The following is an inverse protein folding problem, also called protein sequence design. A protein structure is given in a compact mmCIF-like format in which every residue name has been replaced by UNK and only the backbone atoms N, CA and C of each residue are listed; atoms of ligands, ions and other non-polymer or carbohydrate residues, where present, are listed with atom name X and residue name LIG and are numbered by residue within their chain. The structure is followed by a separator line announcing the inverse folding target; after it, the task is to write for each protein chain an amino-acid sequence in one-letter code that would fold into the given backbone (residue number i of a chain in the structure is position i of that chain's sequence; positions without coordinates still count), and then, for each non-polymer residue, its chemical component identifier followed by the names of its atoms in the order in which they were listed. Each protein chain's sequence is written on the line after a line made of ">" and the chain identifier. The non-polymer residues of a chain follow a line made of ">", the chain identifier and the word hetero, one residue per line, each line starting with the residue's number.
data_IF_376924062807
#
_entry.id   IF_376924062807
#
_cell.length_a   1.000
_cell.length_b   1.000
_cell.length_c   1.000
_cell.angle_alpha   90.00
_cell.angle_beta   90.00
_cell.angle_gamma   90.00
#
_symmetry.space_group_name_H-M   'P 1'
#
loop_
_entity.id
_entity.type
_entity.pdbx_description
1 polymer ?
#
# COMPACT_ATOMS: atom_id res chain seq x y z
N UNK A 1 -14.19 -3.75 -25.45
CA UNK A 1 -13.84 -4.09 -24.65
C UNK A 1 -12.74 -3.17 -23.22
N UNK A 2 -13.95 -2.60 -22.54
CA UNK A 2 -13.05 -1.67 -21.70
C UNK A 2 -12.13 -1.92 -20.48
N UNK A 3 -10.74 -2.21 -20.72
CA UNK A 3 -9.44 -2.21 -19.61
C UNK A 3 -9.88 -1.39 -18.78
N UNK A 4 -10.46 -1.92 -17.59
CA UNK A 4 -10.57 -1.38 -15.85
C UNK A 4 -9.14 -0.70 -15.81
N UNK A 5 -9.08 0.76 -15.78
CA UNK A 5 -8.11 1.18 -14.97
C UNK A 5 -7.44 0.13 -13.43
N UNK A 6 -6.09 0.86 -13.38
CA UNK A 6 -5.82 0.15 -11.98
C UNK A 6 -6.30 0.77 -10.64
N UNK A 7 -6.82 1.57 -10.79
CA UNK A 7 -7.60 2.07 -9.55
C UNK A 7 -8.59 1.72 -9.50
N UNK A 8 -10.17 1.27 -10.57
CA UNK A 8 -10.84 0.10 -10.33
C UNK A 8 -10.50 -1.36 -10.11
N UNK A 9 -9.55 -1.68 -10.76
CA UNK A 9 -9.30 -2.87 -10.20
C UNK A 9 -8.89 -3.33 -8.75
N UNK A 10 -7.95 -1.92 -7.76
CA UNK A 10 -7.99 -2.33 -6.96
C UNK A 10 -8.85 -1.90 -6.11
N UNK A 11 -9.73 -0.76 -6.65
CA UNK A 11 -11.46 -1.66 -5.88
C UNK A 11 -12.41 -2.23 -5.40
N UNK A 12 -12.41 -3.15 -6.79
CA UNK A 12 -13.18 -4.06 -6.69
C UNK A 12 -12.31 -5.24 -5.90
N UNK A 13 -11.22 -5.28 -5.42
CA UNK A 13 -10.62 -6.28 -4.82
C UNK A 13 -10.69 -5.86 -3.12
N UNK A 14 -10.91 -4.61 -2.94
CA UNK A 14 -10.82 -3.92 -1.95
C UNK A 14 -12.82 -4.23 -1.08
N UNK A 15 -13.34 -4.12 -2.05
CA UNK A 15 -15.17 -4.35 -1.94
C UNK A 15 -15.75 -5.33 -1.80
N UNK A 16 -14.33 -6.58 -2.15
CA UNK A 16 -15.20 -7.95 -2.38
C UNK A 16 -16.11 -8.06 -3.54
N UNK A 17 -16.20 -7.46 -4.54
CA UNK A 17 -16.85 -7.34 -5.89
C UNK A 17 -16.69 -8.63 -6.58
N UNK A 18 -17.60 -9.32 -6.91
CA UNK A 18 -17.31 -10.71 -8.12
C UNK A 18 -16.45 -10.22 -8.95
N UNK A 19 -14.89 -10.78 -8.84
CA UNK A 19 -14.01 -10.64 -9.49
C UNK A 19 -14.17 -11.08 -10.83
N UNK A 20 -14.05 -10.73 -11.91
CA UNK A 20 -14.23 -11.03 -13.20
C UNK A 20 -12.99 -11.85 -13.68
N UNK A 21 -13.47 -13.39 -13.83
CA UNK A 21 -11.90 -14.15 -14.07
C UNK A 21 -11.41 -13.38 -15.34
N UNK A 22 -10.36 -13.52 -15.35
CA UNK A 22 -9.40 -13.01 -16.35
C UNK A 22 -9.24 -13.55 -17.73
N UNK A 23 -9.17 -13.18 -18.43
CA UNK A 23 -9.18 -13.86 -19.82
C UNK A 23 -7.90 -14.99 -20.14
N UNK A 24 -8.04 -16.38 -19.87
CA UNK A 24 -7.23 -16.59 -20.71
C UNK A 24 -5.81 -17.02 -21.27
N UNK A 25 -6.11 -15.94 -22.16
CA UNK A 25 -5.14 -15.37 -23.41
C UNK A 25 -3.90 -14.39 -22.56
N UNK A 26 -4.33 -14.23 -21.28
CA UNK A 26 -3.01 -13.26 -20.97
C UNK A 26 -1.90 -14.18 -20.10
N UNK A 27 -0.92 -14.70 -20.89
CA UNK A 27 -0.12 -15.42 -20.52
C UNK A 27 0.89 -14.69 -19.59
N UNK A 28 0.97 -14.38 -18.46
CA UNK A 28 2.35 -13.74 -18.02
C UNK A 28 2.86 -15.13 -17.05
N UNK A 29 3.98 -15.25 -16.88
CA UNK A 29 3.95 -16.79 -16.10
C UNK A 29 3.95 -16.37 -14.63
N UNK A 30 2.97 -17.80 -14.09
CA UNK A 30 2.75 -17.84 -12.99
C UNK A 30 3.43 -18.60 -12.30
N UNK A 31 4.90 -18.64 -11.38
CA UNK A 31 5.87 -19.28 -10.98
C UNK A 31 5.49 -19.75 -9.88
N UNK A 32 4.40 -20.85 -9.40
CA UNK A 32 4.28 -21.11 -8.14
C UNK A 32 5.49 -22.28 -7.74
N UNK A 33 6.09 -21.93 -7.04
CA UNK A 33 6.81 -22.45 -5.71
C UNK A 33 5.90 -23.34 -4.56
N UNK A 34 6.35 -24.74 -5.24
CA UNK A 34 5.59 -25.61 -3.94
C UNK A 34 6.73 -26.26 -3.36
N UNK A 35 6.86 -25.84 -2.04
CA UNK A 35 7.39 -26.27 -1.08
C UNK A 35 6.73 -27.29 0.07
N UNK A 36 7.42 -28.68 -0.10
CA UNK A 36 6.85 -29.61 1.46
C UNK A 36 7.05 -28.88 2.60
N UNK A 37 5.86 -28.58 3.04
CA UNK A 37 6.23 -27.29 4.28
C UNK A 37 5.63 -26.05 4.46
N UNK A 38 4.58 -25.49 4.06
CA UNK A 38 3.93 -24.50 4.87
C UNK A 38 4.08 -23.23 4.74
N UNK A 39 4.76 -23.26 3.41
CA UNK A 39 4.89 -21.54 3.10
C UNK A 39 4.30 -21.85 1.26
N UNK A 40 3.07 -21.71 1.10
CA UNK A 40 2.83 -21.37 -0.65
C UNK A 40 2.75 -20.03 -0.95
N UNK A 41 3.79 -19.68 -1.39
CA UNK A 41 4.48 -17.91 -1.95
C UNK A 41 3.93 -18.50 -3.32
N UNK A 42 2.98 -17.43 -3.97
CA UNK A 42 2.79 -17.38 -5.15
C UNK A 42 3.01 -15.94 -5.74
N UNK A 43 3.87 -15.90 -6.42
CA UNK A 43 4.10 -14.79 -6.87
C UNK A 43 3.72 -14.74 -7.94
N UNK A 44 3.05 -13.85 -8.47
CA UNK A 44 2.61 -13.02 -10.17
C UNK A 44 3.55 -12.20 -10.25
N UNK A 45 4.69 -12.54 -11.04
CA UNK A 45 5.33 -11.43 -11.80
C UNK A 45 5.08 -11.48 -12.54
N UNK A 46 5.08 -9.53 -12.96
CA UNK A 46 4.98 -8.60 -14.22
C UNK A 46 3.76 -9.47 -14.88
N UNK A 47 2.32 -8.82 -13.94
CA UNK A 47 1.57 -8.48 -15.31
C UNK A 47 1.67 -7.28 -15.44
N UNK A 48 1.29 -7.01 -16.78
CA UNK A 48 1.18 -5.79 -17.36
C UNK A 48 0.48 -4.41 -17.10
N UNK A 49 0.17 -4.38 -15.53
CA UNK A 49 -0.78 -3.71 -14.73
C UNK A 49 0.70 -3.21 -13.83
N UNK A 50 1.99 -3.79 -13.63
CA UNK A 50 2.88 -3.69 -12.21
C UNK A 50 1.99 -3.42 -10.90
N UNK A 51 1.34 -4.77 -11.02
CA UNK A 51 1.14 -5.05 -9.40
C UNK A 51 1.70 -6.47 -9.22
N UNK A 52 2.71 -6.58 -7.93
CA UNK A 52 3.18 -8.35 -7.06
C UNK A 52 1.86 -8.39 -6.05
N UNK A 53 1.43 -9.73 -6.51
CA UNK A 53 0.34 -10.26 -5.51
C UNK A 53 1.43 -11.46 -4.81
N UNK A 54 1.52 -11.16 -3.50
CA UNK A 54 2.21 -12.09 -2.47
C UNK A 54 1.64 -12.81 -1.12
N UNK A 55 1.55 -13.87 -0.82
CA UNK A 55 0.54 -14.50 -0.25
C UNK A 55 2.02 -15.70 0.86
N UNK A 56 1.65 -15.69 1.79
CA UNK A 56 2.66 -16.19 3.10
C UNK A 56 1.15 -16.80 4.15
N UNK A 57 0.96 -17.87 4.61
CA UNK A 57 -0.13 -18.35 5.48
C UNK A 57 -0.87 -17.87 5.48
N UNK A 58 -1.72 -17.12 6.09
CA UNK A 58 -3.10 -16.10 5.82
C UNK A 58 -2.90 -14.78 5.52
N UNK A 59 -1.78 -14.35 5.27
CA UNK A 59 -1.56 -12.84 4.56
C UNK A 59 -1.43 -13.34 3.42
N UNK A 60 -2.38 -12.23 2.79
CA UNK A 60 -2.48 -11.28 0.98
C UNK A 60 -1.71 -10.33 0.88
N UNK A 61 -0.51 -9.63 0.13
CA UNK A 61 -0.35 -8.54 0.17
C UNK A 61 -0.35 -8.42 -1.59
N UNK A 62 -0.98 -7.26 -1.92
CA UNK A 62 -1.06 -6.88 -2.95
C UNK A 62 -0.60 -5.66 -3.42
N UNK A 63 0.78 -5.11 -3.65
CA UNK A 63 1.87 -4.15 -3.79
C UNK A 63 1.83 -3.41 -5.39
N UNK A 64 1.39 -2.26 -5.30
CA UNK A 64 1.43 -1.22 -6.15
C UNK A 64 2.83 -1.33 -6.65
N UNK A 65 3.72 -1.90 -8.07
CA UNK A 65 4.97 -1.30 -8.14
C UNK A 65 5.28 -1.03 -10.17
N UNK A 66 3.76 -0.22 -10.26
CA UNK A 66 3.85 0.05 -11.81
C UNK A 66 3.61 1.17 -12.04
N UNK A 67 3.70 1.94 -13.23
CA UNK A 67 3.21 3.23 -13.64
C UNK A 67 2.11 3.53 -12.88
N UNK A 68 1.64 4.80 -12.76
CA UNK A 68 0.56 5.02 -12.13
C UNK A 68 -1.13 4.79 -13.04
N UNK A 69 -0.40 5.09 -14.52
CA UNK A 69 -1.42 4.72 -15.19
C UNK A 69 -0.71 4.49 -17.19
N UNK A 70 -1.56 3.84 -17.72
CA UNK A 70 -1.17 3.96 -19.20
C UNK A 70 -0.54 4.84 -19.67
N UNK A 71 0.50 5.25 -20.98
CA UNK A 71 0.86 6.20 -21.31
C UNK A 71 -0.09 7.38 -21.67
N UNK A 72 -1.37 6.43 -22.74
CA UNK A 72 -2.00 7.32 -22.96
C UNK A 72 -3.71 7.15 -22.90
N UNK A 73 -3.60 6.87 -21.33
CA UNK A 73 -5.11 6.84 -20.37
C UNK A 73 -4.61 7.52 -19.00
N UNK A 74 -4.35 8.94 -18.83
CA UNK A 74 -4.54 9.31 -17.70
C UNK A 74 -5.33 9.51 -16.88
N UNK A 75 -6.99 9.62 -17.27
CA UNK A 75 -8.56 9.50 -16.26
C UNK A 75 -8.58 8.82 -15.20
N UNK A 76 -7.43 7.69 -14.93
CA UNK A 76 -8.31 6.90 -13.60
C UNK A 76 -6.31 6.62 -13.23
N UNK A 77 -5.81 7.93 -13.59
CA UNK A 77 -4.02 7.62 -12.53
C UNK A 77 -4.57 8.33 -11.45
N UNK A 78 -4.04 7.90 -10.32
CA UNK A 78 -4.03 8.14 -8.66
C UNK A 78 -2.37 8.47 -8.46
N UNK A 79 -2.17 9.24 -7.15
CA UNK A 79 -0.38 9.22 -7.56
C UNK A 79 -0.29 8.38 -6.01
N UNK A 80 -0.25 6.83 -6.47
CA UNK A 80 -0.56 5.74 -5.53
C UNK A 80 0.54 4.50 -5.15
N UNK A 81 1.69 5.52 -6.44
CA UNK A 81 2.89 4.50 -6.47
C UNK A 81 3.24 3.94 -5.11
N UNK A 82 3.82 2.54 -4.87
CA UNK A 82 4.00 2.03 -3.70
C UNK A 82 2.80 1.44 -2.81
N UNK A 83 1.62 2.22 -3.25
CA UNK A 83 0.38 1.76 -2.43
C UNK A 83 0.48 0.23 -2.25
N UNK A 84 0.17 -0.36 -0.96
CA UNK A 84 -0.56 -1.93 -0.95
C UNK A 84 -2.00 -1.40 -0.49
N UNK A 85 -2.31 -2.79 -0.43
CA UNK A 85 -3.81 -3.63 -0.05
C UNK A 85 -3.08 -5.04 0.76
N UNK A 86 -3.83 -5.36 2.08
CA UNK A 86 -3.37 -6.13 2.97
C UNK A 86 -4.87 -6.86 3.31
N UNK A 87 -4.52 -8.35 3.12
CA UNK A 87 -5.92 -8.99 3.83
C UNK A 87 -4.87 -10.17 4.61
N UNK A 88 -5.88 -10.49 6.04
CA UNK A 88 -5.63 -11.46 6.61
C UNK A 88 -6.75 -12.75 6.44
N UNK A 89 -6.09 -14.02 6.35
CA UNK A 89 -7.60 -14.69 6.41
C UNK A 89 -8.70 -14.28 5.61
N UNK A 90 -8.25 -13.83 5.01
CA UNK A 90 -9.37 -13.04 3.56
C UNK A 90 -9.98 -11.99 4.15
N UNK A 91 -9.73 -11.50 4.99
CA UNK A 91 -10.71 -10.25 5.73
C UNK A 91 -9.72 -9.03 5.49
N UNK A 92 -10.16 -8.08 5.11
CA UNK A 92 -8.97 -6.49 4.94
C UNK A 92 -8.67 -6.02 6.04
N UNK A 93 -7.24 -5.88 5.68
CA UNK A 93 -6.70 -5.23 7.26
C UNK A 93 -6.21 -3.93 6.79
N UNK A 94 -5.87 -4.10 5.28
CA UNK A 94 -5.05 -2.25 4.95
C UNK A 94 -6.05 -2.13 3.45
N UNK A 95 -6.53 -0.79 3.25
CA UNK A 95 -7.46 -1.35 1.99
C UNK A 95 -7.38 0.31 1.37
N UNK A 96 -7.54 0.75 0.41
CA UNK A 96 -7.32 1.93 -0.44
C UNK A 96 -8.61 3.05 -0.23
N UNK A 97 -8.25 4.27 -0.27
CA UNK A 97 -9.78 5.50 -0.19
C UNK A 97 -10.56 4.72 -1.64
N UNK A 98 -10.02 4.11 -2.59
CA UNK A 98 -10.99 4.12 -3.45
C UNK A 98 -11.38 5.35 -4.68
N UNK A 99 -12.50 5.04 -5.18
CA UNK A 99 -12.91 6.89 -6.23
C UNK A 99 -14.25 6.49 -5.74
N UNK A 100 -15.21 7.40 -4.80
CA UNK A 100 -16.68 7.53 -4.51
C UNK A 100 -17.56 8.84 -5.78
N UNK A 101 -16.35 9.50 -6.62
CA UNK A 101 -17.01 10.60 -7.68
C UNK A 101 -16.55 10.84 -8.57
N UNK A 102 -16.12 11.29 -9.40
CA UNK A 102 -15.89 12.38 -10.29
C UNK A 102 -16.28 13.49 -10.88
N UNK A 103 -16.82 13.96 -9.66
CA UNK A 103 -17.54 15.40 -9.59
C UNK A 103 -16.15 16.38 -9.09
N UNK A 104 -15.90 17.51 -9.64
CA UNK A 104 -14.76 18.15 -9.78
C UNK A 104 -14.80 18.80 -7.71
N UNK A 105 -14.11 18.95 -7.42
CA UNK A 105 -13.89 18.98 -5.76
C UNK A 105 -12.84 18.49 -4.53
N UNK A 106 -12.90 18.68 -3.50
CA UNK A 106 -11.83 18.38 -2.40
C UNK A 106 -11.89 16.66 -2.14
N UNK A 107 -13.17 16.17 -2.30
CA UNK A 107 -13.12 14.52 -1.87
C UNK A 107 -12.38 14.00 -3.66
N UNK A 108 -12.75 14.10 -4.35
CA UNK A 108 -12.03 13.82 -5.77
C UNK A 108 -10.22 14.10 -5.90
N UNK A 109 -10.06 14.71 -5.33
CA UNK A 109 -8.87 15.94 -5.25
C UNK A 109 -8.12 14.87 -4.58
N UNK A 110 -8.77 14.55 -3.26
CA UNK A 110 -8.17 13.85 -2.14
C UNK A 110 -8.08 12.50 -2.82
N UNK A 111 -8.82 11.51 -3.38
CA UNK A 111 -9.06 10.62 -3.54
C UNK A 111 -7.72 9.82 -4.55
N UNK A 112 -7.30 10.64 -5.15
CA UNK A 112 -6.23 10.92 -6.42
C UNK A 112 -4.95 10.96 -5.86
N UNK A 113 -4.78 11.99 -4.69
CA UNK A 113 -3.62 12.34 -3.94
C UNK A 113 -3.11 11.42 -3.13
N UNK A 114 -1.31 11.10 -2.99
CA UNK A 114 -0.37 10.87 -2.32
C UNK A 114 -1.19 10.15 -1.09
N UNK A 115 -1.45 11.60 -0.29
CA UNK A 115 -2.06 11.35 0.80
C UNK A 115 -3.47 10.49 0.92
N UNK A 116 -3.94 9.94 0.22
CA UNK A 116 -5.23 8.79 -0.30
C UNK A 116 -4.91 7.70 0.17
N UNK A 117 -3.30 6.73 0.46
CA UNK A 117 -2.93 5.74 -0.10
C UNK A 117 -2.20 5.26 1.24
N UNK A 118 -1.51 4.72 1.19
CA UNK A 118 -0.93 3.01 2.06
C UNK A 118 0.76 3.55 1.35
N UNK A 119 1.11 4.90 1.72
CA UNK A 119 2.58 4.85 0.54
C UNK A 119 3.20 6.41 1.62
N UNK A 120 4.53 6.75 1.09
CA UNK A 120 5.12 7.79 1.13
C UNK A 120 5.03 9.06 0.52
N UNK A 121 4.82 10.31 1.13
CA UNK A 121 4.70 11.61 0.80
C UNK A 121 5.38 12.06 1.07
N UNK A 122 6.07 13.06 0.52
CA UNK A 122 7.06 14.02 0.81
C UNK A 122 7.49 15.74 0.29
N UNK A 123 7.02 16.72 1.36
CA UNK A 123 6.90 17.64 1.91
C UNK A 123 5.35 17.73 1.29
N UNK A 124 4.68 17.22 1.47
CA UNK A 124 3.11 17.18 1.17
C UNK A 124 3.02 17.16 -0.76
N UNK A 125 3.72 16.99 -1.09
CA UNK A 125 3.65 16.63 -2.81
C UNK A 125 3.28 15.49 -3.05
N UNK A 126 2.50 15.04 -4.36
CA UNK A 126 1.96 14.58 -5.22
C UNK A 126 3.33 13.66 -5.89
N UNK A 127 3.48 12.03 -5.42
CA UNK A 127 4.07 10.77 -6.05
C UNK A 127 4.30 11.11 -7.61
N UNK A 128 2.66 11.66 -8.45
CA UNK A 128 2.48 11.42 -9.65
C UNK A 128 1.42 13.13 -9.56
N UNK A 129 1.64 13.97 -10.38
CA UNK A 129 1.01 15.15 -10.35
C UNK A 129 -0.67 15.27 -11.68
N UNK A 130 -1.26 14.81 -10.59
CA UNK A 130 -2.51 15.02 -10.87
C UNK A 130 -3.08 15.92 -10.70
N UNK A 131 -4.32 16.37 -11.64
CA UNK A 131 -4.87 17.42 -11.40
C UNK A 131 -6.24 17.64 -11.75
N UNK A 132 -7.44 18.41 -11.74
CA UNK A 132 -8.36 18.32 -12.30
C UNK A 132 -9.06 17.11 -11.89
N UNK A 133 -9.93 16.42 -12.72
CA UNK A 133 -11.23 15.21 -12.53
C UNK A 133 -10.12 14.13 -12.98
N UNK A 134 -9.49 14.13 -14.79
CA UNK A 134 -8.96 13.46 -14.91
C UNK A 134 -7.38 13.36 -16.05
N UNK A 135 -6.96 14.30 -15.10
CA UNK A 135 -5.29 14.85 -15.69
C UNK A 135 -4.38 14.26 -14.79
N UNK A 136 -3.00 14.02 -15.63
CA UNK A 136 -1.87 13.60 -14.68
C UNK A 136 -0.99 14.29 -16.08
N UNK A 137 0.24 15.10 -15.07
CA UNK A 137 1.16 15.27 -15.76
C UNK A 137 2.61 14.69 -15.48
N UNK A 138 3.20 14.61 -14.80
CA UNK A 138 4.93 13.97 -14.35
C UNK A 138 3.98 13.17 -13.60
N UNK A 139 4.52 11.87 -14.00
CA UNK A 139 4.47 10.69 -13.86
C UNK A 139 5.65 10.23 -12.63
N UNK A 140 5.18 9.38 -11.87
CA UNK A 140 6.31 8.25 -10.62
C UNK A 140 7.14 7.29 -11.93
N UNK A 141 8.12 7.21 -12.07
CA UNK A 141 8.63 6.03 -12.64
C UNK A 141 9.45 5.34 -11.65
N UNK A 142 8.90 3.79 -12.01
CA UNK A 142 9.02 3.00 -10.64
C UNK A 142 10.61 2.23 -11.81
N UNK A 143 11.58 1.52 -10.81
CA UNK A 143 12.81 1.15 -11.28
C UNK A 143 13.03 0.11 -10.46
N UNK A 144 14.27 -0.80 -10.94
CA UNK A 144 14.44 -1.96 -9.86
C UNK A 144 13.51 -2.88 -9.28
N UNK A 145 12.75 -3.11 -9.97
CA UNK A 145 11.83 -4.14 -9.07
C UNK A 145 12.73 -5.69 -9.34
N UNK A 146 13.02 -6.06 -8.20
CA UNK A 146 13.16 -7.46 -7.54
C UNK A 146 12.05 -7.94 -6.73
N UNK A 147 11.83 -9.26 -7.09
CA UNK A 147 10.60 -9.98 -6.24
C UNK A 147 11.97 -11.54 -5.72
N UNK A 148 12.18 -11.53 -4.96
CA UNK A 148 12.31 -13.14 -4.33
C UNK A 148 11.45 -13.68 -3.27
N UNK A 149 11.87 -15.01 -3.76
CA UNK A 149 10.77 -15.95 -2.44
C UNK A 149 11.85 -17.19 -2.22
N UNK A 150 11.63 -17.50 -0.78
CA UNK A 150 12.46 -18.01 -0.13
C UNK A 150 12.09 -19.18 1.06
N UNK A 151 12.08 -20.06 1.31
CA UNK A 151 11.42 -20.98 2.48
C UNK A 151 11.16 -20.12 3.67
N UNK A 152 11.81 -18.46 3.93
CA UNK A 152 11.49 -17.46 5.26
C UNK A 152 10.51 -16.83 4.59
N UNK A 153 10.02 -16.64 3.35
CA UNK A 153 8.83 -15.95 2.74
C UNK A 153 9.21 -15.29 1.48
N UNK A 154 8.29 -14.05 0.99
CA UNK A 154 8.31 -13.58 0.05
C UNK A 154 9.19 -12.04 0.12
N UNK A 155 10.04 -11.73 -0.50
CA UNK A 155 10.37 -10.05 -0.36
C UNK A 155 10.10 -9.22 -1.80
N UNK A 156 9.72 -8.61 -1.79
CA UNK A 156 9.56 -7.26 -3.23
C UNK A 156 10.53 -5.91 -2.93
N UNK A 157 11.25 -5.21 -3.61
CA UNK A 157 11.69 -4.14 -3.73
C UNK A 157 11.18 -3.72 -4.66
N UNK A 158 11.57 -2.22 -4.86
CA UNK A 158 11.61 -1.18 -6.47
C UNK A 158 12.03 0.10 -5.53
N UNK A 159 12.10 0.57 -6.33
CA UNK A 159 12.51 2.82 -6.25
C UNK A 159 11.45 3.34 -7.23
N UNK A 160 11.10 4.30 -7.23
CA UNK A 160 10.49 5.16 -7.57
C UNK A 160 11.36 6.92 -7.70
N UNK A 161 11.01 7.41 -9.13
CA UNK A 161 11.18 9.40 -8.99
C UNK A 161 10.45 10.44 -8.61
N UNK A 162 9.36 9.74 -8.17
CA UNK A 162 7.59 10.29 -8.15
C UNK A 162 8.46 12.05 -7.24
N UNK A 163 9.18 11.94 -6.42
CA UNK A 163 9.61 13.36 -5.60
C UNK A 163 10.79 13.92 -5.93
N UNK A 164 11.45 13.36 -7.52
CA UNK A 164 12.56 13.89 -7.64
C UNK A 164 12.55 15.36 -8.16
N UNK A 165 11.35 15.93 -8.61
CA UNK A 165 10.81 17.39 -8.78
C UNK A 165 11.58 18.26 -7.42
N UNK A 166 10.86 18.16 -6.07
CA UNK A 166 11.08 18.23 -5.24
C UNK A 166 13.53 19.13 -4.72
N UNK A 167 13.42 19.75 -4.18
CA UNK A 167 14.85 20.64 -3.91
C UNK A 167 15.92 18.98 -2.91
N UNK A 168 16.51 18.73 -3.16
CA UNK A 168 17.20 17.48 -2.58
C UNK A 168 16.96 16.51 -3.58
N UNK A 169 16.03 15.99 -4.82
CA UNK A 169 16.44 15.50 -6.21
C UNK A 169 15.29 13.74 -5.13
N UNK A 170 14.56 13.54 -4.12
CA UNK A 170 14.03 12.20 -3.40
C UNK A 170 13.80 11.05 -4.11
N UNK A 171 14.46 10.34 -3.56
CA UNK A 171 14.04 8.71 -4.21
C UNK A 171 12.82 8.29 -3.07
N UNK A 172 11.99 7.73 -3.53
CA UNK A 172 11.52 7.01 -2.20
C UNK A 172 11.82 5.19 -3.28
N UNK A 173 12.56 4.62 -2.07
CA UNK A 173 12.75 3.08 -2.12
C UNK A 173 11.51 2.09 -1.19
N UNK A 174 10.82 1.36 -1.65
CA UNK A 174 10.07 0.42 -0.35
C UNK A 174 10.47 -1.02 -0.81
N UNK A 175 10.79 -1.70 0.43
CA UNK A 175 11.04 -2.96 0.68
C UNK A 175 9.54 -3.46 1.42
N UNK A 176 9.06 -4.99 0.85
CA UNK A 176 7.95 -5.85 1.37
C UNK A 176 8.80 -6.85 1.88
N UNK A 177 8.50 -7.40 2.75
CA UNK A 177 8.67 -8.52 3.39
C UNK A 177 7.39 -9.34 3.85
N UNK A 178 6.96 -10.13 3.65
CA UNK A 178 6.00 -11.01 3.92
C UNK A 178 5.97 -12.23 4.30
N UNK A 179 5.84 -13.30 5.30
CA UNK A 179 6.26 -13.80 5.91
C UNK A 179 5.18 -14.63 6.57
N UNK A 180 4.70 -16.08 6.89
CA UNK A 180 3.75 -16.22 7.50
C UNK A 180 2.78 -15.59 9.21
N UNK A 181 3.59 -14.99 9.57
CA UNK A 181 3.51 -14.27 10.98
C UNK A 181 3.42 -12.61 10.98
N UNK A 182 4.24 -12.43 9.89
CA UNK A 182 4.09 -10.59 9.97
C UNK A 182 4.01 -10.22 8.28
N UNK A 183 4.29 -9.02 8.33
CA UNK A 183 4.67 -8.41 6.89
C UNK A 183 5.58 -7.03 7.65
N UNK A 184 6.62 -7.04 7.30
CA UNK A 184 7.47 -5.69 7.11
C UNK A 184 7.08 -4.97 6.31
N UNK A 185 7.66 -3.87 5.85
CA UNK A 185 7.79 -2.73 5.26
C UNK A 185 8.97 -2.19 5.23
N UNK A 186 9.52 -1.84 5.19
CA UNK A 186 10.75 -0.38 4.65
C UNK A 186 10.39 0.78 3.60
N UNK A 187 10.76 1.33 3.81
CA UNK A 187 10.96 2.74 3.23
C UNK A 187 12.44 3.49 3.79
N UNK A 188 12.68 3.58 2.47
CA UNK A 188 14.35 4.38 2.46
C UNK A 188 13.91 5.69 1.39
N UNK A 189 13.91 6.82 1.94
CA UNK A 189 13.57 8.34 0.86
C UNK A 189 15.22 8.53 1.12
N UNK A 190 15.82 8.59 -0.09
CA UNK A 190 17.29 9.23 -0.43
C UNK A 190 17.25 10.45 -0.82
N UNK A 191 18.62 10.79 -1.22
CA UNK A 191 18.44 12.91 -1.48
C UNK A 191 19.29 13.18 -0.64
N UNK A 192 18.93 14.65 -0.91
CA UNK A 192 19.68 15.81 0.48
C UNK A 192 18.31 17.38 0.86
N UNK A 193 18.79 17.59 1.31
CA UNK A 193 18.11 18.63 2.54
C UNK A 193 17.47 17.81 3.42
N UNK A 194 16.24 18.96 4.00
CA UNK A 194 15.60 18.70 5.58
C UNK A 194 14.21 18.54 4.70
N UNK A 195 13.26 17.50 5.04
CA UNK A 195 12.33 17.15 4.88
C UNK A 195 11.73 16.18 5.65
N UNK A 196 9.84 16.96 5.26
CA UNK A 196 9.08 16.67 6.12
C UNK A 196 8.74 14.79 5.49
N UNK A 197 8.81 13.55 6.05
CA UNK A 197 8.09 12.15 5.37
C UNK A 197 7.57 11.83 6.02
N UNK A 198 6.37 11.55 5.03
CA UNK A 198 5.15 11.00 6.04
C UNK A 198 4.25 9.67 5.22
N UNK A 199 4.63 8.75 6.11
CA UNK A 199 3.99 7.30 6.04
C UNK A 199 2.47 7.16 6.73
N UNK A 200 1.11 6.66 5.48
CA UNK A 200 -0.15 6.49 5.94
C UNK A 200 -0.33 5.10 5.28
N UNK A 201 -0.66 4.72 6.49
CA UNK A 201 -1.60 3.08 6.13
C UNK A 201 -2.83 3.34 6.77
N UNK A 202 -3.98 3.28 5.13
CA UNK A 202 -5.19 3.25 4.91
C UNK A 202 -5.49 1.65 5.71
N UNK A 203 -6.44 2.09 6.58
CA UNK A 203 -6.69 0.57 7.59
C UNK A 203 -8.30 0.72 6.63
N UNK A 204 -8.97 -1.15 6.77
CA UNK A 204 -9.95 -1.33 5.90
C UNK A 204 -11.38 -0.52 6.72
N UNK A 205 -12.39 -0.20 6.58
CA UNK A 205 -13.58 0.06 7.12
C UNK A 205 -14.08 -1.48 8.14
N UNK A 206 -14.18 -0.73 9.51
CA UNK A 206 -14.66 -1.51 10.61
C UNK A 206 -13.08 -1.82 11.72
N UNK A 207 -12.15 -1.19 11.18
CA UNK A 207 -11.07 -1.51 11.74
C UNK A 207 -10.24 -0.51 12.61
N UNK A 208 -10.32 -0.60 14.16
CA UNK A 208 -9.66 0.40 15.08
C UNK A 208 -8.72 0.24 15.33
N UNK A 209 -8.03 1.40 15.48
CA UNK A 209 -6.31 2.06 15.63
C UNK A 209 -5.89 2.78 17.28
N UNK A 210 -5.03 2.35 18.13
CA UNK A 210 -4.57 3.26 18.64
C UNK A 210 -3.32 3.28 18.97
N UNK A 211 -2.94 4.35 18.60
CA UNK A 211 -1.50 4.96 18.69
C UNK A 211 -0.66 5.45 19.68
N UNK A 212 0.83 5.13 20.20
CA UNK A 212 1.27 5.05 21.14
C UNK A 212 2.88 5.00 21.25
N UNK A 213 4.00 5.82 21.74
CA UNK A 213 5.47 5.50 21.62
C UNK A 213 5.66 4.88 20.52
N UNK A 214 5.24 5.16 19.25
CA UNK A 214 6.37 4.49 18.00
C UNK A 214 5.17 3.06 17.84
N UNK A 215 3.98 2.46 18.62
CA UNK A 215 3.56 1.87 18.58
C UNK A 215 2.27 1.83 18.52
N UNK A 216 1.58 0.68 17.68
CA UNK A 216 -0.26 1.00 17.34
C UNK A 216 -0.29 -0.47 17.57
N UNK A 217 -1.68 -0.43 18.24
CA UNK A 217 -2.62 -2.17 18.51
C UNK A 217 -3.77 -1.51 17.02
N UNK A 218 -4.33 -2.30 16.77
CA UNK A 218 -4.99 -2.29 15.27
C UNK A 218 -5.97 -3.37 15.82
N UNK A 219 -7.36 -3.31 15.62
CA UNK A 219 -8.48 -4.26 16.15
C UNK A 219 -9.36 -4.04 15.01
N UNK A 220 -9.29 -5.11 14.40
CA UNK A 220 -9.78 -5.56 12.96
C UNK A 220 -10.72 -6.78 12.85
N UNK A 221 -11.93 -7.35 11.66
CA UNK A 221 -12.36 -7.86 11.98
C UNK A 221 -11.63 -9.89 11.60
N UNK A 222 -10.38 -9.64 11.49
CA UNK A 222 -9.06 -10.53 10.84
C UNK A 222 -8.59 -10.98 12.54
N UNK A 223 -8.92 -9.63 13.21
CA UNK A 223 -7.77 -9.79 15.06
C UNK A 223 -7.22 -8.94 15.24
N UNK A 224 -6.89 -8.78 16.23
CA UNK A 224 -5.83 -7.99 16.62
C UNK A 224 -4.26 -7.80 16.21
N UNK A 225 -3.93 -6.60 15.84
CA UNK A 225 -2.26 -6.53 15.19
C UNK A 225 -1.82 -5.83 16.11
N UNK A 226 -0.30 -6.12 16.31
CA UNK A 226 0.75 -5.00 16.72
C UNK A 226 1.11 -4.34 15.60
N UNK A 227 1.57 -3.04 15.55
CA UNK A 227 2.30 -2.23 14.53
C UNK A 227 3.73 -1.26 15.02
N UNK A 228 4.93 -1.41 15.12
CA UNK A 228 5.82 -1.29 15.41
C UNK A 228 6.28 -0.40 14.36
N UNK A 229 7.17 0.50 14.56
CA UNK A 229 7.60 1.63 13.63
C UNK A 229 8.63 2.36 14.05
N UNK A 230 9.87 1.83 13.54
CA UNK A 230 11.15 2.34 14.08
C UNK A 230 11.77 3.19 12.76
N UNK A 231 12.47 4.04 13.16
CA UNK A 231 13.53 4.56 12.39
C UNK A 231 14.41 5.61 12.37
N UNK A 232 15.15 6.58 11.40
CA UNK A 232 16.35 6.59 12.19
C UNK A 232 16.31 8.41 12.47
N UNK A 233 15.33 8.58 12.58
CA UNK A 233 15.01 9.61 13.04
C UNK A 233 13.38 10.22 14.08
N UNK A 234 13.39 10.62 14.94
CA UNK A 234 12.23 10.95 15.42
C UNK A 234 10.85 10.48 15.11
N UNK A 235 9.87 9.92 15.27
CA UNK A 235 8.59 9.69 14.96
C UNK A 235 7.54 10.11 15.63
N UNK A 236 6.67 11.37 14.89
CA UNK A 236 5.59 11.23 15.46
C UNK A 236 4.39 10.09 14.90
N UNK A 237 3.23 9.42 15.74
CA UNK A 237 2.82 8.71 15.40
C UNK A 237 1.79 9.14 15.68
N UNK A 238 0.37 9.07 14.99
CA UNK A 238 -0.78 10.24 14.77
C UNK A 238 -1.89 9.23 14.09
N UNK A 239 -3.33 8.70 14.55
CA UNK A 239 -4.19 8.47 13.94
C UNK A 239 -5.61 9.55 13.76
N UNK A 240 -5.98 9.32 12.24
CA UNK A 240 -7.23 9.77 11.82
C UNK A 240 -8.66 9.23 11.59
N UNK A 241 -9.47 9.75 11.06
CA UNK A 241 -10.64 9.17 10.44
C UNK A 241 -10.73 9.56 9.24
N UNK A 242 -10.72 9.27 7.79
CA UNK A 242 -11.24 9.86 6.36
C UNK A 242 -12.07 9.48 6.17
N UNK A 243 -12.89 10.02 5.17
CA UNK A 243 -14.05 9.08 4.26
C UNK A 243 -13.14 8.43 2.89
N UNK A 244 -13.69 7.34 2.84
CA UNK A 244 -13.07 6.15 1.44
C UNK A 244 -14.54 5.84 0.82
N UNK A 245 -14.09 5.52 -0.06
CA UNK A 245 -15.22 4.84 -0.87
C UNK A 245 -15.67 3.90 -0.57
N UNK A 246 -17.18 3.86 -0.22
CA UNK A 246 -18.13 2.69 -0.32
C UNK A 246 -18.70 2.04 -1.03
N UNK A 247 -18.95 2.78 -2.31
CA UNK A 247 -19.80 2.80 -3.71
C UNK A 247 -19.20 3.94 -4.19
N UNK A 248 -19.82 3.74 -5.43
CA UNK A 248 -19.33 5.49 -6.69
C UNK A 248 -21.18 6.33 -6.15
N UNK A 249 -20.75 7.15 -5.78
CA UNK A 249 -21.65 8.13 -4.89
C UNK A 249 -21.75 8.19 -3.89
N UNK A 250 -21.31 6.89 -2.83
CA UNK A 250 -20.99 6.79 -1.62
C UNK A 250 -19.81 6.92 -0.87
N UNK A 251 -19.70 7.33 0.36
CA UNK A 251 -18.32 7.20 0.99
C UNK A 251 -18.81 6.81 2.69
N UNK A 252 -17.61 6.54 3.19
CA UNK A 252 -18.23 5.52 4.58
C UNK A 252 -16.49 5.80 5.71
N UNK A 253 -16.43 6.27 6.67
CA UNK A 253 -15.43 6.36 7.25
C UNK A 253 -14.35 5.39 8.15
N UNK A 254 -13.26 5.81 7.61
CA UNK A 254 -12.28 4.80 7.67
C UNK A 254 -10.99 5.49 8.87
N UNK A 255 -9.93 4.42 9.60
CA UNK A 255 -8.92 4.86 9.92
C UNK A 255 -7.63 4.56 9.09
N UNK A 256 -7.18 5.93 9.29
CA UNK A 256 -5.56 6.26 8.94
C UNK A 256 -4.58 6.59 10.05
N UNK A 257 -3.41 5.40 9.81
CA UNK A 257 -2.55 5.74 11.14
C UNK A 257 -1.05 6.43 10.50
N UNK A 258 -1.34 7.25 10.43
CA UNK A 258 0.08 8.38 9.95
C UNK A 258 1.21 8.31 10.56
N UNK A 259 2.96 7.61 10.15
CA UNK A 259 3.77 8.10 10.96
C UNK A 259 4.63 9.15 10.14
N UNK A 260 4.79 10.82 10.52
CA UNK A 260 5.49 11.82 10.50
C UNK A 260 6.79 11.75 10.93
N UNK A 261 7.77 12.12 10.17
CA UNK A 261 9.14 11.89 10.40
C UNK A 261 9.84 13.55 9.46
N UNK A 262 10.39 14.29 10.43
CA UNK A 262 11.25 15.82 9.93
C UNK A 262 12.01 15.16 9.97
N UNK A 263 13.04 15.21 9.19
CA UNK A 263 14.73 15.11 9.51
C UNK A 263 15.61 15.22 7.66
N UNK A 264 16.74 15.36 7.88
CA UNK A 264 17.71 15.33 6.30
C UNK A 264 17.28 14.30 6.09
N UNK A 265 17.63 14.11 5.06
CA UNK A 265 17.51 12.74 4.08
C UNK A 265 19.27 12.68 4.43
N UNK A 266 19.47 10.75 4.18
CA UNK A 266 18.68 9.43 3.85
C UNK A 266 17.60 9.55 4.98
N UNK A 267 15.91 9.22 5.06
CA UNK A 267 15.55 9.24 6.14
C UNK A 267 14.96 7.51 5.86
N UNK A 268 15.17 6.34 6.99
CA UNK A 268 14.57 5.15 6.69
C UNK A 268 13.90 4.79 7.79
N UNK A 269 12.73 4.22 7.41
CA UNK A 269 11.27 3.48 8.35
C UNK A 269 11.19 2.63 7.85
N UNK A 270 11.15 1.71 9.05
CA UNK A 270 10.39 0.10 9.01
C UNK A 270 9.42 0.17 9.67
N UNK A 271 8.19 -0.55 9.23
CA UNK A 271 7.19 -0.45 10.03
C UNK A 271 6.79 -2.17 10.22
N UNK A 272 6.27 -2.97 10.82
CA UNK A 272 6.16 -4.42 10.68
C UNK A 272 4.77 -4.18 11.46
N UNK A 273 4.37 -5.23 10.85
CA UNK A 273 2.52 -5.54 10.99
C UNK A 273 2.67 -7.28 11.41
N UNK A 274 2.31 -7.56 12.34
CA UNK A 274 2.27 -8.50 12.96
C UNK A 274 1.58 -9.06 13.97
N UNK A 275 0.56 -10.18 13.97
CA UNK A 275 -0.87 -10.56 14.15
C UNK A 275 -0.55 -10.79 16.41
N UNK A 276 -1.43 -10.39 16.94
CA UNK A 276 -1.38 -10.92 17.92
C UNK A 276 -2.26 -12.36 18.69
N UNK A 277 -1.35 -13.01 18.81
CA UNK A 277 -1.92 -14.76 19.58
C UNK A 277 -2.83 -14.70 20.55
N UNK A 278 -3.86 -15.33 20.34
CA UNK A 278 -5.43 -15.12 20.93
C UNK A 278 -4.62 -15.78 22.44
N UNK A 279 -4.23 -15.46 23.87
CA UNK A 279 -3.45 -15.61 24.92
C UNK A 279 -4.90 -16.33 25.69
N UNK A 280 -5.81 -16.35 25.17
CA UNK A 280 -7.15 -17.53 26.00
C UNK A 280 -6.97 -18.31 25.64
N UNK A 281 -5.97 -19.48 24.76
CA UNK A 281 -6.29 -20.66 24.45
C UNK A 281 -4.80 -21.27 25.38
N UNK A 282 -4.10 -20.80 25.99
CA UNK A 282 -3.26 -21.54 27.01
C UNK A 282 -3.23 -21.59 27.84
N UNK A 283 -4.68 -21.13 28.74
CA UNK A 283 -4.71 -21.33 29.97
C UNK A 283 -5.79 -22.50 30.28
N UNK A 284 -5.93 -23.53 29.93
CA UNK A 284 -6.97 -24.96 29.93
C UNK A 284 -6.12 -26.03 29.40
N UNK A 285 -5.42 -26.38 30.10
CA UNK A 285 -4.41 -27.98 30.09
C UNK A 285 -3.97 -27.85 31.42
#
# INVERSE_FOLDING_TARGET
>A
MARTGKAALIWQISTGASVVRPNPAATGLVSTVRSKGAVAAMVTEKAPTGLVRAMAGSWHLLADVGPPCPPSLPAHAHADTFGCLVHVDKVPLLADTGTSTYEPGPVRRHERSTAAHSTVQVDAADSTEVWGVFRAGRRARVDGLTVHTGPSGITCEAVHDGFRCLPGRPLHHRRWSLTSDELEVEDLVTGRGWHEVVIRWQLAVGTAVRAADGMALVTSPAGAFSVTIGASAPVLLTTETRPVAAGFGSTTDASVLTCRINAALPVRATTVWSRERDRSAEGEM
#
